data_IF_108283070155
#
_entry.id   IF_108283070155
#
_cell.length_a   1.000
_cell.length_b   1.000
_cell.length_c   1.000
_cell.angle_alpha   90.00
_cell.angle_beta   90.00
_cell.angle_gamma   90.00
#
_symmetry.space_group_name_H-M   'P 1'
#
loop_
_entity.id
_entity.type
_entity.pdbx_description
1 polymer ?
#
# COMPACT_ATOMS: atom_id res chain seq x y z
N UNK A 1 2.96 12.09 24.23
CA UNK A 1 1.93 12.83 22.71
C UNK A 1 0.43 12.82 22.95
N UNK A 2 -0.34 13.80 23.23
CA UNK A 2 -1.65 14.65 22.98
C UNK A 2 -2.73 14.14 22.04
N UNK A 3 -3.24 13.37 21.85
CA UNK A 3 -4.11 12.87 20.64
C UNK A 3 -4.94 14.72 20.49
N UNK A 4 -5.15 14.49 19.00
CA UNK A 4 -5.96 16.05 18.60
C UNK A 4 -7.31 15.30 18.46
N UNK A 5 -7.90 14.08 18.38
CA UNK A 5 -9.06 13.57 18.29
C UNK A 5 -9.05 11.99 18.99
N UNK A 6 -9.11 11.55 19.94
CA UNK A 6 -8.90 10.24 20.15
C UNK A 6 -9.76 9.17 19.78
N UNK A 7 -10.99 9.48 19.66
CA UNK A 7 -11.89 8.60 19.38
C UNK A 7 -11.48 8.14 17.49
N UNK A 8 -11.17 9.23 16.59
CA UNK A 8 -11.07 9.66 15.13
C UNK A 8 -9.71 8.53 15.40
N UNK A 9 -8.66 8.83 15.98
CA UNK A 9 -7.61 8.32 15.70
C UNK A 9 -7.67 6.42 15.93
N UNK A 10 -8.06 5.96 16.86
CA UNK A 10 -8.66 4.85 17.03
C UNK A 10 -9.19 4.27 15.85
N UNK A 11 -10.37 4.80 15.42
CA UNK A 11 -10.82 4.48 14.05
C UNK A 11 -10.06 4.37 13.26
N UNK A 12 -9.61 5.11 12.96
CA UNK A 12 -8.14 5.16 12.19
C UNK A 12 -7.46 4.50 12.28
N UNK A 13 -6.95 3.89 13.13
CA UNK A 13 -6.01 2.54 13.25
C UNK A 13 -6.79 1.55 13.24
N UNK A 14 -7.92 0.96 13.36
CA UNK A 14 -8.84 0.06 13.19
C UNK A 14 -8.76 0.31 11.66
N UNK A 15 -9.22 1.32 10.79
CA UNK A 15 -9.29 0.86 9.29
C UNK A 15 -7.43 0.59 8.83
N UNK A 16 -6.88 1.06 9.19
CA UNK A 16 -5.60 0.55 8.88
C UNK A 16 -5.09 -0.64 8.85
N UNK A 17 -5.02 -1.66 10.07
CA UNK A 17 -5.16 -2.65 10.43
C UNK A 17 -6.11 -3.64 9.83
N UNK A 18 -7.22 -2.80 8.95
CA UNK A 18 -8.26 -3.90 8.37
C UNK A 18 -7.24 -3.93 7.10
N UNK A 19 -7.15 -2.64 6.11
CA UNK A 19 -6.19 -2.45 5.35
C UNK A 19 -4.93 -3.68 5.14
N UNK A 20 -3.64 -3.60 6.12
CA UNK A 20 -3.18 -4.58 6.13
C UNK A 20 -3.55 -5.88 6.06
N UNK A 21 -4.89 -6.27 6.85
CA UNK A 21 -5.16 -7.35 6.90
C UNK A 21 -6.06 -8.14 5.79
N UNK A 22 -6.57 -7.43 4.63
CA UNK A 22 -7.04 -7.34 3.26
C UNK A 22 -6.16 -7.73 2.61
N UNK A 23 -4.96 -6.94 2.11
CA UNK A 23 -4.01 -6.94 1.92
C UNK A 23 -3.03 -8.49 1.73
N UNK A 24 -2.54 -8.53 2.53
CA UNK A 24 -2.28 -9.92 3.79
C UNK A 24 -2.91 -11.43 3.18
N UNK A 25 -4.44 -11.13 3.83
CA UNK A 25 -5.20 -12.32 2.98
C UNK A 25 -5.69 -12.63 1.55
N UNK A 26 -5.42 -11.52 0.96
CA UNK A 26 -5.25 -11.23 -0.36
C UNK A 26 -3.97 -11.73 -1.47
N UNK A 27 -3.23 -11.42 -0.79
CA UNK A 27 -1.45 -12.28 -1.12
C UNK A 27 -1.64 -13.93 -0.52
N UNK A 28 -2.26 -13.92 0.62
CA UNK A 28 -2.02 -15.37 0.84
C UNK A 28 -2.97 -16.33 0.27
N UNK A 29 -4.12 -15.67 -0.30
CA UNK A 29 -5.19 -16.34 -0.84
C UNK A 29 -4.54 -16.78 -2.37
N UNK A 30 -3.53 -15.68 -3.03
CA UNK A 30 -3.26 -15.72 -4.68
C UNK A 30 -2.21 -16.41 -4.80
N UNK A 31 -1.41 -16.40 -3.89
CA UNK A 31 0.23 -16.92 -3.47
C UNK A 31 0.25 -18.35 -3.03
N UNK A 32 -0.13 -18.42 -1.66
CA UNK A 32 -0.29 -19.79 -1.10
C UNK A 32 -1.29 -20.76 -1.66
N UNK A 33 -3.10 -20.41 -1.88
CA UNK A 33 -3.44 -20.99 -1.75
C UNK A 33 -4.19 -21.39 -3.05
N UNK A 34 -3.74 -20.47 -3.98
CA UNK A 34 -4.04 -20.79 -5.42
C UNK A 34 -3.27 -21.00 -6.22
N UNK A 35 -2.30 -22.43 -6.05
CA UNK A 35 -0.83 -22.65 -6.40
C UNK A 35 -1.21 -23.24 -8.09
N UNK A 36 -2.54 -23.67 -8.59
CA UNK A 36 -2.74 -24.28 -9.72
C UNK A 36 -3.13 -23.01 -11.44
N UNK A 37 -2.86 -21.88 -10.29
CA UNK A 37 -2.93 -20.38 -11.13
C UNK A 37 -2.36 -20.32 -12.45
N UNK A 38 -1.06 -21.08 -12.08
CA UNK A 38 0.34 -20.61 -13.02
C UNK A 38 0.52 -18.90 -12.69
N UNK A 39 1.56 -18.70 -13.83
CA UNK A 39 2.38 -17.13 -13.81
C UNK A 39 1.43 -16.16 -14.20
N UNK A 40 0.26 -16.26 -15.00
CA UNK A 40 -1.03 -15.02 -15.17
C UNK A 40 -2.10 -16.24 -15.83
N UNK A 41 -3.51 -15.35 -14.63
CA UNK A 41 -4.67 -15.88 -14.68
C UNK A 41 -5.45 -14.57 -15.51
N UNK A 42 -5.70 -14.89 -16.72
CA UNK A 42 -6.96 -14.28 -17.63
C UNK A 42 -8.22 -14.21 -16.73
N UNK A 43 -8.24 -12.79 -16.40
CA UNK A 43 -9.96 -12.80 -15.69
C UNK A 43 -10.64 -12.02 -16.46
N UNK A 44 -10.61 -10.70 -17.14
CA UNK A 44 -10.97 -10.19 -18.19
C UNK A 44 -10.41 -9.29 -19.55
N UNK A 45 -10.63 -9.68 -20.49
CA UNK A 45 -10.06 -8.92 -21.58
C UNK A 45 -8.67 -7.77 -21.57
N UNK A 46 -8.68 -6.78 -20.33
CA UNK A 46 -7.77 -6.21 -19.71
C UNK A 46 -7.49 -5.75 -18.48
N UNK A 47 -7.49 -7.22 -17.96
CA UNK A 47 -7.39 -7.39 -15.95
C UNK A 47 -7.01 -9.01 -15.85
N UNK A 48 -5.84 -9.34 -15.61
CA UNK A 48 -5.26 -10.35 -15.05
C UNK A 48 -4.88 -10.76 -13.73
N UNK A 49 -4.44 -11.93 -12.96
CA UNK A 49 -4.42 -12.01 -11.91
C UNK A 49 -2.43 -13.04 -11.85
N UNK A 50 -1.99 -12.28 -11.44
CA UNK A 50 -0.54 -12.62 -11.54
C UNK A 50 0.39 -13.02 -10.65
N UNK A 51 1.11 -13.95 -10.75
CA UNK A 51 2.05 -14.02 -8.94
C UNK A 51 3.48 -13.45 -9.67
N UNK A 52 3.77 -12.19 -8.98
CA UNK A 52 5.02 -11.65 -9.01
C UNK A 52 6.10 -11.15 -7.81
N UNK A 53 7.02 -11.20 -7.62
CA UNK A 53 7.82 -10.83 -6.77
C UNK A 53 8.57 -9.40 -7.26
N UNK A 54 8.35 -8.04 -6.46
CA UNK A 54 8.99 -7.41 -6.88
C UNK A 54 9.76 -7.15 -5.65
N UNK A 55 11.22 -7.10 -5.99
CA UNK A 55 12.19 -6.76 -5.04
C UNK A 55 12.89 -5.45 -5.20
N UNK A 56 12.27 -4.70 -5.49
CA UNK A 56 12.76 -2.87 -5.84
C UNK A 56 12.06 -2.24 -6.00
N UNK A 57 12.36 -1.08 -6.97
CA UNK A 57 12.08 -0.30 -7.38
C UNK A 57 11.50 -0.70 -8.80
N UNK A 58 10.25 -0.19 -9.01
CA UNK A 58 9.55 -0.26 -10.25
C UNK A 58 10.32 1.06 -11.34
N UNK A 59 11.04 0.65 -12.08
CA UNK A 59 11.81 1.65 -13.56
C UNK A 59 13.39 1.12 -13.10
N UNK A 60 13.57 0.25 -12.42
CA UNK A 60 15.05 -0.14 -12.83
C UNK A 60 16.28 0.77 -12.53
N UNK A 61 15.97 1.82 -11.65
CA UNK A 61 16.20 3.09 -11.49
C UNK A 61 17.46 2.59 -10.64
N UNK A 62 17.10 2.02 -9.61
CA UNK A 62 17.94 1.23 -8.54
C UNK A 62 17.82 -0.25 -8.52
N UNK A 63 17.92 -1.39 -9.00
CA UNK A 63 18.50 -2.56 -9.39
C UNK A 63 19.53 -2.87 -9.16
N UNK A 64 20.23 -2.42 -7.77
CA UNK A 64 21.33 -3.01 -7.04
C UNK A 64 20.73 -4.37 -6.93
N UNK A 65 22.18 -5.47 -7.39
CA UNK A 65 22.46 -6.99 -7.07
C UNK A 65 22.40 -7.33 -5.34
N UNK A 66 21.67 -5.98 -4.30
CA UNK A 66 22.54 -5.79 -3.74
C UNK A 66 21.11 -6.39 -2.64
N UNK A 67 21.99 -7.57 -1.66
CA UNK A 67 20.63 -8.58 -0.88
C UNK A 67 20.02 -7.68 -0.03
N UNK A 68 20.66 -6.65 0.23
CA UNK A 68 20.00 -4.93 1.34
C UNK A 68 19.21 -4.26 0.64
N UNK A 69 19.20 -4.77 -0.41
CA UNK A 69 17.59 -3.61 -1.26
C UNK A 69 16.23 -4.01 -0.73
N UNK A 70 15.65 -5.20 -0.31
CA UNK A 70 14.61 -5.18 0.32
C UNK A 70 14.56 -4.25 1.70
N UNK A 71 15.70 -4.77 2.43
CA UNK A 71 15.67 -4.16 3.68
C UNK A 71 15.59 -2.78 3.75
N UNK A 72 16.62 -1.96 3.09
CA UNK A 72 16.66 -0.82 2.86
C UNK A 72 15.22 0.07 2.44
N UNK A 73 14.46 -0.73 1.34
CA UNK A 73 13.13 -0.13 1.46
C UNK A 73 12.15 -0.77 2.28
N UNK A 74 12.37 -1.46 3.05
CA UNK A 74 11.53 -1.79 4.69
C UNK A 74 11.24 -0.80 5.55
N UNK A 75 13.22 -0.40 5.95
CA UNK A 75 13.13 0.63 6.68
C UNK A 75 12.73 1.79 5.80
N UNK A 76 12.77 2.32 5.17
CA UNK A 76 12.14 3.51 4.68
C UNK A 76 10.59 3.46 5.04
N UNK A 77 9.92 2.66 4.49
CA UNK A 77 8.53 2.37 4.20
C UNK A 77 8.13 2.49 6.00
N UNK A 78 8.94 2.11 6.83
CA UNK A 78 8.22 2.03 8.67
C UNK A 78 8.72 3.30 8.85
N UNK A 79 9.67 4.58 8.39
CA UNK A 79 10.44 5.61 9.12
C UNK A 79 8.93 6.33 8.41
N UNK A 80 8.40 5.83 7.06
CA UNK A 80 7.69 6.74 6.45
C UNK A 80 6.49 6.25 7.46
N UNK A 81 6.10 5.12 7.81
CA UNK A 81 4.69 5.04 8.45
C UNK A 81 4.25 5.22 9.60
N UNK A 82 5.40 5.40 10.39
CA UNK A 82 5.79 6.38 12.11
C UNK A 82 5.58 7.50 11.64
N UNK A 83 6.15 8.45 10.65
CA UNK A 83 5.85 9.41 10.68
C UNK A 83 4.26 9.93 10.32
N UNK A 84 3.61 9.25 9.20
CA UNK A 84 2.12 9.18 9.40
C UNK A 84 1.14 8.91 10.27
N UNK A 85 1.95 8.10 11.30
CA UNK A 85 0.98 7.90 12.33
C UNK A 85 1.43 8.90 13.51
N UNK A 86 2.18 9.76 13.16
CA UNK A 86 2.29 10.96 14.12
C UNK A 86 1.43 11.71 13.37
N UNK A 87 1.55 11.82 12.51
CA UNK A 87 0.59 12.98 12.21
C UNK A 87 -0.66 12.32 12.30
N UNK A 88 -1.14 11.32 11.92
CA UNK A 88 -2.57 10.77 12.33
C UNK A 88 -3.01 11.35 13.70
N UNK A 89 -1.97 11.28 14.61
CA UNK A 89 -2.36 11.45 16.02
C UNK A 89 -2.79 12.93 15.98
N UNK A 90 -2.10 13.59 15.23
CA UNK A 90 -2.41 15.28 15.46
C UNK A 90 -3.69 15.98 14.58
N UNK A 91 -3.96 14.84 13.86
CA UNK A 91 -5.27 15.34 12.73
C UNK A 91 -6.67 15.03 13.44
N UNK A 92 -7.37 15.87 13.04
CA UNK A 92 -9.16 16.05 13.98
C UNK A 92 -10.04 15.88 12.85
N UNK A 93 -9.82 16.10 11.35
CA UNK A 93 -10.01 16.25 10.32
C UNK A 93 -10.55 14.67 9.91
N UNK A 94 -11.65 14.72 9.34
CA UNK A 94 -12.00 13.05 9.03
C UNK A 94 -11.17 12.59 7.39
N UNK A 95 -11.38 13.25 6.44
CA UNK A 95 -10.48 12.96 5.29
C UNK A 95 -9.35 12.92 5.33
N UNK A 96 -8.41 13.53 5.58
CA UNK A 96 -7.10 13.37 5.90
C UNK A 96 -6.85 12.54 7.03
N UNK A 97 -7.31 11.97 7.63
CA UNK A 97 -6.71 10.95 8.86
C UNK A 97 -7.27 9.53 8.04
N UNK A 98 -8.54 9.95 6.89
CA UNK A 98 -8.95 8.31 6.09
C UNK A 98 -7.76 8.24 5.17
N UNK A 99 -7.22 9.32 4.63
CA UNK A 99 -6.35 9.53 3.61
C UNK A 99 -4.85 8.44 4.43
N UNK A 100 -4.56 9.04 5.46
CA UNK A 100 -3.33 8.53 6.38
C UNK A 100 -3.65 7.18 7.09
N UNK A 101 -4.44 6.62 7.17
CA UNK A 101 -5.18 5.43 7.83
C UNK A 101 -4.30 4.60 6.30
N UNK A 102 -4.85 4.84 4.85
CA UNK A 102 -4.53 3.93 4.41
C UNK A 102 -3.61 3.69 3.76
N UNK A 103 -2.44 4.85 3.74
CA UNK A 103 -1.10 5.08 3.13
C UNK A 103 -0.53 4.28 4.35
N UNK A 104 -1.13 4.50 5.74
CA UNK A 104 -0.42 3.71 6.90
C UNK A 104 -0.40 2.10 6.53
N UNK A 105 -1.66 1.33 6.27
CA UNK A 105 -1.89 0.24 5.93
C UNK A 105 -1.42 -0.13 4.89
N UNK A 106 -1.32 0.42 4.01
CA UNK A 106 -0.96 0.16 3.06
C UNK A 106 1.06 0.13 2.74
N UNK A 107 1.71 0.73 3.40
CA UNK A 107 3.07 1.22 3.67
C UNK A 107 3.56 -0.41 4.72
N UNK A 108 3.00 -0.23 5.59
CA UNK A 108 2.64 -1.63 6.69
C UNK A 108 2.31 -3.53 6.10
N UNK A 109 1.50 -3.06 5.15
CA UNK A 109 1.09 -3.89 4.22
C UNK A 109 2.52 -4.87 3.42
N UNK A 110 3.11 -3.62 2.64
CA UNK A 110 4.05 -4.15 2.03
C UNK A 110 5.72 -4.43 2.63
N UNK A 111 5.91 -3.38 3.62
CA UNK A 111 6.58 -3.95 4.80
C UNK A 111 6.64 -5.19 5.36
N UNK A 112 5.65 -6.04 5.61
CA UNK A 112 5.55 -7.33 6.39
C UNK A 112 5.65 -8.11 4.55
N UNK A 113 5.75 -8.15 3.73
CA UNK A 113 5.70 -8.73 2.53
C UNK A 113 7.52 -8.50 2.22
N UNK A 114 8.24 -7.69 2.42
CA UNK A 114 9.41 -7.83 2.22
C UNK A 114 10.48 -7.82 3.68
N UNK A 115 10.06 -8.13 4.67
CA UNK A 115 10.29 -8.87 6.01
C UNK A 115 10.34 -10.50 5.82
N UNK A 116 9.28 -10.84 5.17
CA UNK A 116 9.04 -12.32 4.62
C UNK A 116 9.36 -13.33 4.14
N UNK A 117 9.47 -11.91 3.07
CA UNK A 117 9.82 -12.84 1.36
C UNK A 117 11.22 -12.08 0.87
N UNK A 118 11.57 -11.00 1.11
CA UNK A 118 12.27 -10.30 0.36
C UNK A 118 11.77 -9.41 -0.55
N UNK A 119 10.51 -9.53 -0.89
CA UNK A 119 9.97 -8.89 -1.93
C UNK A 119 8.88 -8.55 -1.46
N UNK A 120 7.80 -7.56 -2.60
CA UNK A 120 6.96 -6.93 -2.46
C UNK A 120 5.79 -8.42 -3.31
N UNK A 121 4.57 -8.51 -3.08
CA UNK A 121 4.07 -9.58 -3.29
C UNK A 121 2.90 -8.84 -4.67
N UNK A 122 3.18 -8.82 -5.26
CA UNK A 122 2.42 -8.34 -6.64
C UNK A 122 1.01 -8.89 -7.51
N UNK A 123 0.09 -8.72 -7.77
CA UNK A 123 -0.89 -9.53 -8.34
C UNK A 123 -2.18 -9.33 -9.07
N UNK A 124 -2.34 -7.99 -9.08
CA UNK A 124 -3.19 -7.42 -10.48
C UNK A 124 -2.20 -6.64 -11.15
N UNK A 125 -2.93 -7.21 -12.54
CA UNK A 125 -2.26 -6.66 -13.32
C UNK A 125 -3.38 -6.26 -14.38
N UNK A 126 -3.68 -4.89 -15.21
CA UNK A 126 -3.88 -4.53 -15.62
C UNK A 126 -3.03 -4.21 -17.15
N UNK A 127 -4.11 -4.84 -18.41
CA UNK A 127 -3.44 -4.79 -19.56
C UNK A 127 -4.07 -4.20 -20.70
N UNK A 128 -3.88 -3.95 -21.80
CA UNK A 128 -4.71 -3.27 -23.21
C UNK A 128 -3.41 -3.76 -24.31
N UNK A 129 -3.76 -4.24 -25.32
CA UNK A 129 -2.99 -4.95 -26.22
C UNK A 129 -1.67 -5.19 -26.05
N UNK A 130 -0.71 -4.88 -26.42
CA UNK A 130 0.86 -5.39 -26.28
C UNK A 130 1.11 -4.14 -25.03
N UNK A 131 0.27 -3.32 -24.05
CA UNK A 131 1.09 -2.51 -23.05
C UNK A 131 0.43 -3.24 -21.91
N UNK A 132 0.97 -3.13 -21.01
CA UNK A 132 0.14 -4.00 -19.61
C UNK A 132 1.02 -2.56 -18.50
N UNK A 133 0.14 -2.07 -17.56
CA UNK A 133 0.47 -1.63 -15.95
C UNK A 133 1.19 -2.52 -15.51
N UNK A 134 2.10 -1.96 -14.72
CA UNK A 134 3.17 -3.31 -13.47
C UNK A 134 2.12 -3.20 -12.98
N UNK A 135 2.66 -4.28 -12.41
CA UNK A 135 1.56 -5.16 -11.06
C UNK A 135 1.46 -4.71 -9.80
N UNK A 136 0.61 -4.64 -9.42
CA UNK A 136 1.07 -3.79 -7.95
C UNK A 136 -0.56 -4.98 -7.18
N UNK A 137 -0.49 -4.63 -6.07
CA UNK A 137 -1.12 -5.13 -4.89
C UNK A 137 -2.18 -4.11 -4.51
N UNK A 138 -3.16 -4.95 -3.01
CA UNK A 138 -4.26 -4.00 -2.45
C UNK A 138 -3.51 -2.52 -1.72
N UNK A 139 -2.25 -3.43 -1.33
CA UNK A 139 -1.54 -2.27 -0.46
C UNK A 139 -0.87 -0.60 -0.99
N UNK A 140 -0.41 -1.02 -2.24
CA UNK A 140 -0.50 -0.19 -3.31
C UNK A 140 -1.75 0.62 -3.53
N UNK A 141 -2.83 0.33 -3.86
CA UNK A 141 -4.11 0.70 -4.15
C UNK A 141 -4.43 1.26 -2.84
N UNK A 142 -4.58 1.23 -1.70
CA UNK A 142 -4.83 1.71 -0.49
C UNK A 142 -3.47 2.85 -0.31
N UNK A 143 -2.48 2.77 -0.75
CA UNK A 143 -1.13 4.36 -0.80
C UNK A 143 -1.68 4.92 -1.98
N UNK A 144 -2.40 4.74 -2.97
CA UNK A 144 -2.51 5.45 -4.13
C UNK A 144 -3.89 6.22 -3.45
N UNK A 145 -4.95 5.18 -3.27
CA UNK A 145 -6.28 5.86 -2.81
C UNK A 145 -5.81 7.21 -1.50
N UNK A 146 -5.31 6.51 -0.75
CA UNK A 146 -4.72 7.32 0.73
C UNK A 146 -4.29 8.83 -0.16
N UNK A 147 -3.53 8.75 -0.47
CA UNK A 147 -2.20 9.90 -1.19
C UNK A 147 -3.33 10.73 -2.02
N UNK A 148 -4.28 10.13 -2.88
CA UNK A 148 -4.91 10.61 -3.37
C UNK A 148 -6.06 11.72 -2.50
N UNK A 149 -6.72 11.12 -1.27
CA UNK A 149 -7.50 12.00 -0.37
C UNK A 149 -7.16 12.95 0.14
N UNK A 150 -5.38 12.99 0.50
CA UNK A 150 -4.38 13.90 1.18
C UNK A 150 -4.41 14.97 -0.09
N UNK A 151 -4.21 14.58 -1.11
CA UNK A 151 -3.86 15.81 -2.06
C UNK A 151 -5.24 16.65 -2.28
N UNK A 152 -6.39 15.79 -2.30
CA UNK A 152 -7.51 16.12 -2.46
C UNK A 152 -8.14 17.50 -1.42
N UNK A 153 -7.94 16.73 -0.19
CA UNK A 153 -7.69 18.00 1.06
C UNK A 153 -6.86 18.90 0.99
N UNK A 154 -5.82 18.65 0.69
CA UNK A 154 -4.87 19.84 0.56
C UNK A 154 -4.94 21.27 -0.87
N UNK A 155 -5.90 20.58 -1.36
CA UNK A 155 -6.11 21.78 -2.85
C UNK A 155 -7.42 21.98 -2.08
N UNK A 156 -8.21 21.39 -1.91
CA UNK A 156 -9.63 21.46 -1.69
C UNK A 156 -10.63 21.73 -0.42
N UNK A 157 -9.40 21.39 0.62
CA UNK A 157 -10.43 21.64 2.35
C UNK A 157 -9.75 23.00 3.17
N UNK A 158 -8.92 23.50 2.20
CA UNK A 158 -8.18 24.95 2.39
C UNK A 158 -9.41 25.98 2.73
N UNK A 159 -10.24 25.70 2.01
CA UNK A 159 -11.82 27.18 1.53
C UNK A 159 -12.35 26.45 2.89
N UNK A 160 -12.76 25.81 3.89
CA UNK A 160 -13.52 25.03 4.53
C UNK A 160 -13.02 25.53 6.04
N UNK A 161 -11.89 26.36 6.07
CA UNK A 161 -10.51 26.76 7.01
C UNK A 161 -10.82 28.07 7.30
N UNK A 162 -11.17 28.76 6.46
CA UNK A 162 -10.96 30.19 6.68
C UNK A 162 -12.59 30.99 6.51
#
# INVERSE_FOLDING_TARGET
MRLAAPKLFYKMCGLAAAAVLLDQVSKFLIFRVWTDMGPEFPVLPVFSLVKRYNTGISFSLFATDHEFGPWVFALLATIIAVGLLIWLSQTAERLPALGLALVVGGAVGNVIDRVREGAVMDFLLFHWKDLAWPAFNLADSFNTIGVALLIFDGVFGGKKRA
#
